data_IF_815388729703
#
_entry.id   IF_815388729703
#
_cell.length_a   1.000
_cell.length_b   1.000
_cell.length_c   1.000
_cell.angle_alpha   90.00
_cell.angle_beta   90.00
_cell.angle_gamma   90.00
#
_symmetry.space_group_name_H-M   'P 1'
#
loop_
_entity.id
_entity.type
_entity.pdbx_description
1 polymer ?
#
# COMPACT_ATOMS: atom_id res chain seq x y z
N UNK A 1 -28.68 -20.91 -31.61
CA UNK A 1 -27.36 -20.39 -32.64
C UNK A 1 -26.54 -19.66 -32.10
N UNK A 2 -27.06 -18.63 -31.21
CA UNK A 2 -26.11 -17.30 -31.09
C UNK A 2 -24.92 -17.57 -29.94
N UNK A 3 -25.64 -18.33 -28.82
CA UNK A 3 -24.52 -18.43 -27.25
C UNK A 3 -23.08 -19.18 -27.85
N UNK A 4 -22.97 -20.21 -28.63
CA UNK A 4 -21.23 -20.89 -29.07
C UNK A 4 -20.50 -19.88 -29.79
N UNK A 5 -20.97 -18.76 -30.42
CA UNK A 5 -20.38 -17.69 -31.40
C UNK A 5 -20.01 -16.22 -30.31
N UNK A 6 -21.06 -16.09 -29.85
CA UNK A 6 -20.40 -15.36 -28.19
C UNK A 6 -19.70 -15.66 -27.28
N UNK A 7 -19.41 -16.68 -27.15
CA UNK A 7 -18.37 -17.43 -26.26
C UNK A 7 -17.33 -17.93 -26.85
N UNK A 8 -16.97 -17.50 -28.18
CA UNK A 8 -15.78 -17.94 -28.77
C UNK A 8 -15.41 -16.18 -28.66
N UNK A 9 -15.80 -15.78 -29.02
CA UNK A 9 -15.49 -14.08 -29.13
C UNK A 9 -15.36 -13.29 -27.83
N UNK A 10 -15.97 -13.77 -26.98
CA UNK A 10 -15.74 -13.35 -25.52
C UNK A 10 -14.11 -14.06 -24.99
N UNK A 11 -13.52 -15.43 -25.30
CA UNK A 11 -12.54 -16.10 -24.79
C UNK A 11 -11.57 -15.61 -25.97
N UNK A 12 -11.74 -15.33 -26.86
CA UNK A 12 -10.91 -14.60 -27.81
C UNK A 12 -10.51 -13.63 -27.15
N UNK A 13 -11.25 -12.44 -27.18
CA UNK A 13 -11.18 -11.24 -26.32
C UNK A 13 -10.75 -11.11 -25.16
N UNK A 14 -10.64 -11.82 -24.03
CA UNK A 14 -10.23 -12.21 -22.89
C UNK A 14 -8.62 -12.51 -22.87
N UNK A 15 -8.14 -13.73 -24.09
CA UNK A 15 -7.11 -14.05 -24.22
C UNK A 15 -6.04 -13.11 -24.47
N UNK A 16 -6.99 -12.10 -25.89
CA UNK A 16 -6.12 -10.62 -26.19
C UNK A 16 -5.88 -9.79 -25.00
N UNK A 17 -6.78 -9.59 -24.27
CA UNK A 17 -6.58 -8.54 -22.82
C UNK A 17 -5.11 -9.33 -22.38
N UNK A 18 -5.38 -10.24 -21.92
CA UNK A 18 -4.27 -10.92 -21.05
C UNK A 18 -3.22 -11.32 -21.72
N UNK A 19 -3.07 -11.41 -23.05
CA UNK A 19 -2.03 -11.09 -23.96
C UNK A 19 -0.93 -10.09 -23.89
N UNK A 20 -1.73 -8.98 -24.26
CA UNK A 20 -1.77 -7.23 -23.94
C UNK A 20 -1.15 -7.13 -23.12
N UNK A 21 -1.83 -7.37 -22.30
CA UNK A 21 -1.62 -6.99 -20.54
C UNK A 21 0.08 -7.31 -19.86
N UNK A 22 -0.01 -8.76 -20.77
CA UNK A 22 1.20 -9.14 -20.24
C UNK A 22 2.70 -8.85 -21.40
N UNK A 23 2.41 -8.83 -22.43
CA UNK A 23 3.60 -7.70 -23.33
C UNK A 23 3.84 -6.61 -22.60
N UNK A 24 2.98 -5.79 -22.70
CA UNK A 24 3.31 -4.19 -22.31
C UNK A 24 3.98 -4.43 -20.50
N UNK A 25 3.27 -5.09 -19.54
CA UNK A 25 4.30 -5.42 -18.29
C UNK A 25 5.26 -5.56 -18.77
N UNK A 26 5.97 -7.15 -19.53
CA UNK A 26 7.19 -7.06 -19.60
C UNK A 26 7.94 -5.75 -20.21
N UNK A 27 7.42 -4.55 -21.02
CA UNK A 27 8.12 -3.23 -21.84
C UNK A 27 8.15 -2.74 -20.25
N UNK A 28 7.72 -2.84 -19.08
CA UNK A 28 8.00 -2.14 -17.83
C UNK A 28 9.03 -2.10 -17.23
N UNK A 29 9.61 -0.68 -17.08
CA UNK A 29 10.91 -0.73 -16.72
C UNK A 29 10.82 0.00 -15.30
N UNK A 30 11.52 -0.65 -14.24
CA UNK A 30 11.14 0.30 -12.80
C UNK A 30 12.30 1.47 -13.26
N UNK A 31 12.50 2.55 -12.26
CA UNK A 31 13.03 3.74 -11.93
C UNK A 31 14.19 3.24 -10.76
N UNK A 32 15.50 3.40 -11.95
CA UNK A 32 16.45 2.95 -10.77
C UNK A 32 16.67 4.24 -10.07
N UNK A 33 17.29 3.44 -8.92
CA UNK A 33 17.70 4.19 -7.70
C UNK A 33 18.96 5.42 -7.73
N UNK A 34 18.41 6.38 -7.95
CA UNK A 34 19.48 7.40 -8.79
C UNK A 34 21.21 7.33 -7.26
N UNK A 35 22.03 7.75 -7.65
CA UNK A 35 23.22 7.75 -7.26
C UNK A 35 23.37 9.03 -6.06
N UNK A 36 22.73 9.85 -5.90
CA UNK A 36 22.81 10.67 -5.33
C UNK A 36 21.18 11.33 -5.06
N UNK A 37 20.50 10.48 -4.13
CA UNK A 37 18.88 10.44 -4.42
C UNK A 37 18.54 12.16 -3.37
N UNK A 38 17.65 12.81 -4.16
CA UNK A 38 17.24 14.19 -3.54
C UNK A 38 16.91 13.96 -2.32
N UNK A 39 15.88 12.66 -2.42
CA UNK A 39 14.94 11.91 -1.20
C UNK A 39 15.35 10.92 -0.41
N UNK A 40 16.31 11.31 0.87
CA UNK A 40 16.40 10.34 1.99
C UNK A 40 15.73 9.49 2.83
N UNK A 41 14.98 8.46 2.94
CA UNK A 41 13.98 7.94 3.80
C UNK A 41 13.91 8.39 5.15
N UNK A 42 15.22 8.41 5.99
CA UNK A 42 15.13 8.88 7.65
C UNK A 42 15.22 10.02 7.44
N UNK A 43 14.93 11.33 6.48
CA UNK A 43 14.88 12.54 6.92
C UNK A 43 13.51 13.29 6.22
N UNK A 44 12.97 12.32 5.11
CA UNK A 44 11.83 12.42 4.76
C UNK A 44 10.55 11.64 4.57
N UNK A 45 10.69 10.15 4.85
CA UNK A 45 9.59 9.68 4.41
C UNK A 45 8.83 9.54 6.51
N UNK A 46 7.41 10.19 6.24
CA UNK A 46 6.68 9.82 7.35
C UNK A 46 5.84 8.66 7.36
N UNK A 47 5.85 7.53 7.83
CA UNK A 47 4.57 6.16 8.13
C UNK A 47 3.69 6.44 8.23
N UNK A 48 2.40 6.38 7.86
CA UNK A 48 1.53 6.20 8.66
C UNK A 48 0.63 5.10 8.47
N UNK A 49 0.52 4.20 9.74
CA UNK A 49 -0.19 3.17 9.50
C UNK A 49 -2.05 2.72 10.19
N UNK A 50 -2.75 2.65 9.45
CA UNK A 50 -3.83 2.35 10.30
C UNK A 50 -4.22 1.19 11.05
N UNK A 51 -4.34 0.78 12.07
CA UNK A 51 -4.50 -0.30 13.04
C UNK A 51 -6.40 -0.83 13.27
N UNK A 52 -6.90 -1.26 13.52
CA UNK A 52 -8.22 -1.72 14.25
C UNK A 52 -8.39 -3.38 14.46
N UNK A 53 -8.34 -3.77 15.32
CA UNK A 53 -8.20 -5.07 16.18
C UNK A 53 -6.52 -6.17 15.83
N UNK A 54 -6.12 -4.77 15.72
CA UNK A 54 -4.44 -5.37 15.40
C UNK A 54 -3.74 -6.64 15.01
N UNK A 55 -3.43 -7.31 14.20
CA UNK A 55 -2.88 -8.86 14.42
C UNK A 55 -1.60 -8.75 15.36
N UNK A 56 -1.38 -10.20 15.94
CA UNK A 56 -0.18 -10.36 16.84
C UNK A 56 1.18 -10.08 16.16
N UNK A 57 1.19 -9.69 14.92
CA UNK A 57 2.30 -10.09 13.70
C UNK A 57 2.78 -8.65 13.69
N UNK A 58 1.49 -7.53 13.98
CA UNK A 58 2.14 -6.33 13.90
C UNK A 58 3.33 -6.41 14.09
N UNK A 59 3.91 -6.51 15.46
CA UNK A 59 5.77 -6.15 16.05
C UNK A 59 6.45 -6.77 15.32
N UNK A 60 6.33 -7.85 14.47
CA UNK A 60 7.23 -8.34 12.96
C UNK A 60 6.81 -7.41 11.72
N UNK A 61 6.09 -6.83 11.34
CA UNK A 61 5.84 -5.74 10.33
C UNK A 61 6.57 -4.64 10.87
N UNK A 62 5.94 -3.89 12.15
CA UNK A 62 6.86 -2.83 12.55
C UNK A 62 8.12 -2.45 12.76
N UNK A 63 9.32 -4.05 12.52
CA UNK A 63 10.51 -4.03 12.95
C UNK A 63 10.99 -3.92 11.70
N UNK A 64 10.19 -4.76 10.03
CA UNK A 64 10.68 -4.64 9.32
C UNK A 64 10.48 -3.34 8.75
N UNK A 65 9.08 -2.21 8.66
CA UNK A 65 9.12 -0.74 8.35
C UNK A 65 10.39 -0.43 9.28
N UNK A 66 10.55 -0.50 10.35
CA UNK A 66 11.71 0.23 11.44
C UNK A 66 12.98 0.06 10.32
N UNK A 67 13.34 -1.25 10.20
CA UNK A 67 14.27 -1.35 9.16
C UNK A 67 14.56 -1.33 7.71
N UNK A 68 14.00 -0.33 6.95
CA UNK A 68 13.82 0.49 6.11
C UNK A 68 14.17 2.16 6.04
N UNK A 69 14.27 2.27 7.79
CA UNK A 69 14.85 3.34 8.31
C UNK A 69 13.62 4.93 8.06
N UNK A 70 12.34 4.94 8.17
CA UNK A 70 11.67 5.98 7.73
C UNK A 70 11.89 7.49 8.85
N UNK A 71 12.03 8.21 8.62
CA UNK A 71 12.00 9.93 9.73
C UNK A 71 11.43 9.62 11.09
N UNK A 72 9.67 8.75 10.79
CA UNK A 72 9.04 8.76 11.88
C UNK A 72 7.72 7.60 11.65
N UNK A 73 7.12 6.73 12.24
CA UNK A 73 6.16 5.76 12.40
C UNK A 73 5.49 6.36 12.68
N UNK A 74 4.16 6.56 12.10
CA UNK A 74 2.63 7.16 13.02
C UNK A 74 1.68 6.09 12.65
N UNK A 75 1.14 5.43 14.11
CA UNK A 75 0.51 4.20 14.11
C UNK A 75 -0.88 4.89 14.48
N UNK A 76 -2.01 4.97 13.87
CA UNK A 76 -3.23 5.37 14.36
C UNK A 76 -4.19 4.06 14.63
N UNK A 77 -4.72 4.15 15.78
CA UNK A 77 -5.59 2.93 16.11
C UNK A 77 -6.91 3.59 16.48
N UNK A 78 -8.05 2.54 17.10
CA UNK A 78 -9.14 3.43 18.04
C UNK A 78 -8.99 2.90 19.45
N UNK A 79 -9.61 4.06 20.51
CA UNK A 79 -9.27 4.25 21.89
C UNK A 79 -9.42 2.91 22.36
N UNK A 80 -10.45 1.55 22.19
CA UNK A 80 -10.58 0.30 22.76
C UNK A 80 -8.79 -0.57 22.60
N UNK A 81 -8.64 -0.24 21.40
CA UNK A 81 -7.41 -1.32 20.88
C UNK A 81 -5.49 -0.48 21.21
N UNK A 82 -5.93 1.06 21.84
CA UNK A 82 -4.81 1.30 21.83
C UNK A 82 -3.56 0.99 22.76
N UNK A 83 -4.10 0.67 24.05
CA UNK A 83 -3.45 -0.22 24.85
C UNK A 83 -2.61 -1.50 24.70
N UNK A 84 -3.40 -1.97 23.67
CA UNK A 84 -2.78 -3.39 23.32
C UNK A 84 -1.37 -3.12 21.73
N UNK A 85 -1.64 -2.07 21.01
CA UNK A 85 -0.68 -1.44 20.12
C UNK A 85 0.33 -1.03 20.92
N UNK A 86 -0.05 -0.08 21.85
CA UNK A 86 1.09 0.41 22.65
C UNK A 86 2.15 -1.35 23.05
N UNK A 87 1.44 -1.74 23.41
CA UNK A 87 1.92 -3.34 23.70
C UNK A 87 2.92 -4.17 23.07
N UNK A 88 2.30 -3.73 22.04
CA UNK A 88 3.01 -4.27 20.56
C UNK A 88 4.25 -3.54 20.29
N UNK A 89 4.09 -2.41 20.38
CA UNK A 89 5.02 -1.23 19.81
C UNK A 89 6.14 -1.77 20.79
N UNK A 90 5.98 -1.75 22.29
CA UNK A 90 7.00 -2.00 22.82
C UNK A 90 8.09 -3.26 23.07
N UNK A 91 6.89 -4.01 22.52
CA UNK A 91 7.25 -5.97 22.28
C UNK A 91 8.02 -5.76 20.92
N UNK A 92 8.10 -4.76 20.27
CA UNK A 92 8.67 -5.05 19.07
C UNK A 92 10.26 -4.43 19.01
N UNK A 93 10.49 -4.05 19.66
CA UNK A 93 11.63 -3.74 20.35
C UNK A 93 12.64 -2.75 19.14
N UNK A 94 11.76 -1.76 18.33
CA UNK A 94 12.26 -1.12 17.23
C UNK A 94 13.99 -0.64 17.50
N UNK A 95 14.62 -0.81 16.16
CA UNK A 95 16.18 -0.26 16.74
C UNK A 95 16.22 1.62 17.34
N UNK A 96 17.27 1.73 18.17
CA UNK A 96 17.33 3.01 18.48
C UNK A 96 17.25 3.90 16.90
N UNK A 97 15.99 5.29 16.80
CA UNK A 97 16.67 5.55 15.94
C UNK A 97 15.51 6.26 14.62
N UNK A 98 14.52 5.07 14.93
CA UNK A 98 12.79 5.38 14.16
C UNK A 98 11.64 6.09 15.33
N UNK A 99 11.46 7.10 15.44
CA UNK A 99 10.23 7.11 16.33
C UNK A 99 8.94 6.68 16.01
N UNK A 100 8.27 5.87 16.99
CA UNK A 100 6.92 5.82 16.95
C UNK A 100 5.95 6.04 18.00
N UNK A 101 5.20 6.73 17.19
CA UNK A 101 3.60 7.45 17.80
C UNK A 101 2.57 6.81 17.45
N UNK A 102 1.91 6.77 18.67
CA UNK A 102 0.57 5.72 18.52
C UNK A 102 -0.93 6.95 19.03
N UNK A 103 -1.49 6.80 17.72
CA UNK A 103 -2.45 8.29 17.73
C UNK A 103 -3.61 7.22 17.93
N UNK A 104 -4.67 7.81 18.13
CA UNK A 104 -6.02 7.36 18.41
C UNK A 104 -6.90 7.87 17.28
N UNK A 105 -8.14 7.11 16.89
CA UNK A 105 -9.69 8.05 16.16
C UNK A 105 -10.33 7.39 16.66
N UNK A 106 -11.74 8.60 16.82
CA UNK A 106 -12.61 8.04 17.75
C UNK A 106 -13.73 6.99 16.84
N UNK A 107 -13.49 6.68 15.40
CA UNK A 107 -14.30 6.04 15.01
C UNK A 107 -13.17 5.05 14.24
N UNK A 108 -14.11 3.50 14.27
CA UNK A 108 -13.09 2.95 13.52
C UNK A 108 -13.32 3.07 11.60
N UNK A 109 -12.84 3.67 11.44
CA UNK A 109 -12.56 4.11 9.92
C UNK A 109 -11.20 4.23 9.24
N UNK A 110 -10.74 3.38 8.38
CA UNK A 110 -9.50 3.53 7.84
C UNK A 110 -9.03 5.11 6.75
N UNK A 111 -10.42 5.48 6.38
CA UNK A 111 -10.01 6.70 6.02
C UNK A 111 -9.82 8.22 7.29
N UNK A 112 -10.41 7.97 8.02
CA UNK A 112 -10.42 8.64 9.34
C UNK A 112 -9.35 8.93 9.97
N UNK A 113 -8.62 7.22 10.33
CA UNK A 113 -7.32 6.67 10.91
C UNK A 113 -6.15 7.57 9.99
N UNK A 114 -6.44 7.66 8.30
CA UNK A 114 -5.23 7.96 7.43
C UNK A 114 -5.03 9.45 7.64
N UNK A 115 -6.51 9.97 7.49
CA UNK A 115 -6.21 11.61 7.48
C UNK A 115 -5.83 12.25 9.23
N UNK A 116 -5.85 11.60 10.22
CA UNK A 116 -5.36 11.85 11.93
C UNK A 116 -4.03 11.50 11.15
N UNK A 117 -3.66 10.44 10.72
CA UNK A 117 -1.54 10.25 10.64
C UNK A 117 -1.27 11.04 9.78
N UNK A 118 -1.78 11.59 8.29
CA UNK A 118 -1.49 12.59 7.43
C UNK A 118 -1.64 13.55 8.16
N UNK A 119 -2.60 14.46 9.03
CA UNK A 119 -1.88 15.70 9.77
C UNK A 119 -1.30 15.85 10.79
N UNK A 120 -0.69 14.41 11.29
CA UNK A 120 0.36 14.58 12.41
C UNK A 120 1.93 14.46 11.44
N UNK A 121 2.28 13.80 10.46
CA UNK A 121 3.19 13.89 9.36
C UNK A 121 3.98 14.75 10.10
N UNK A 122 5.47 14.79 9.69
CA UNK A 122 6.48 15.86 9.66
C UNK A 122 7.22 15.77 7.87
N UNK A 123 7.12 14.68 7.71
CA UNK A 123 7.76 14.06 6.35
C UNK A 123 7.65 14.99 5.24
N UNK A 124 8.57 14.90 3.59
CA UNK A 124 7.99 15.56 2.56
C UNK A 124 7.31 14.57 1.77
N UNK A 125 7.74 13.46 1.77
CA UNK A 125 6.55 12.08 1.31
C UNK A 125 6.20 11.80 2.96
N UNK A 126 4.44 10.85 2.17
CA UNK A 126 4.10 10.45 3.01
C UNK A 126 3.93 8.67 2.82
N UNK A 127 4.53 7.99 3.28
CA UNK A 127 4.13 6.63 3.24
C UNK A 127 2.75 6.01 3.81
N UNK A 128 1.72 5.53 3.23
CA UNK A 128 1.20 4.69 3.74
C UNK A 128 0.78 2.95 3.66
N UNK A 129 0.79 2.17 4.86
CA UNK A 129 0.91 0.41 5.12
C UNK A 129 0.03 0.68 5.72
N UNK A 130 -0.68 -1.22 5.22
CA UNK A 130 -1.29 -1.81 6.36
C UNK A 130 -0.19 -2.66 7.14
N UNK A 131 -1.34 -2.91 7.88
CA UNK A 131 -0.59 -3.37 9.32
C UNK A 131 0.07 -4.93 9.51
N UNK A 132 -0.20 -5.59 8.25
CA UNK A 132 0.35 -7.13 8.01
C UNK A 132 1.13 -6.60 6.87
N UNK A 133 1.88 -5.89 6.60
CA UNK A 133 2.80 -5.49 5.52
C UNK A 133 4.34 -5.70 5.93
N UNK A 134 5.33 -6.58 5.14
CA UNK A 134 6.77 -6.86 5.18
C UNK A 134 7.20 -5.71 4.05
N UNK A 135 8.12 -4.81 4.70
CA UNK A 135 9.26 -4.42 4.15
C UNK A 135 10.41 -4.94 4.01
N UNK A 136 10.78 -4.96 3.22
CA UNK A 136 12.31 -4.96 2.71
C UNK A 136 13.37 -3.59 3.18
N UNK A 137 14.73 -3.95 3.98
CA UNK A 137 15.46 -2.85 3.70
C UNK A 137 15.17 -1.71 2.90
N UNK A 138 15.44 -2.25 1.78
CA UNK A 138 15.65 -1.47 0.39
C UNK A 138 14.51 -0.68 -0.22
N UNK A 139 13.79 -1.21 0.32
CA UNK A 139 12.42 -0.47 0.10
C UNK A 139 11.61 0.86 -0.41
N UNK A 140 12.28 1.56 0.70
CA UNK A 140 11.96 3.15 0.45
C UNK A 140 13.26 3.88 -0.36
N UNK A 141 13.79 2.63 -0.09
CA UNK A 141 14.83 3.51 -1.39
C UNK A 141 14.46 3.50 -2.84
N UNK A 142 14.34 2.22 -3.22
CA UNK A 142 13.20 2.34 -4.61
C UNK A 142 11.56 3.06 -5.13
N UNK A 143 11.19 3.06 -3.98
CA UNK A 143 10.01 3.68 -3.99
C UNK A 143 10.14 5.55 -3.96
N UNK A 144 11.49 5.53 -3.31
CA UNK A 144 11.74 6.80 -3.48
C UNK A 144 12.26 7.39 -4.78
N UNK A 145 12.45 6.71 -5.47
CA UNK A 145 13.29 7.22 -7.11
C UNK A 145 12.48 8.05 -7.93
N UNK A 146 10.97 7.23 -8.06
CA UNK A 146 10.60 8.03 -9.21
C UNK A 146 10.29 9.67 -8.53
N UNK A 147 10.17 10.05 -7.37
CA UNK A 147 10.34 11.36 -6.96
C UNK A 147 10.91 12.27 -7.18
N UNK A 148 12.46 11.80 -8.00
CA UNK A 148 13.24 12.83 -8.58
C UNK A 148 12.36 13.89 -10.08
N UNK A 149 11.21 12.94 -10.42
CA UNK A 149 10.41 13.50 -10.92
C UNK A 149 9.32 14.55 -10.28
N UNK A 150 9.35 16.20 -10.75
CA UNK A 150 8.23 16.82 -9.66
C UNK A 150 6.80 16.54 -10.26
N UNK A 151 6.34 16.07 -11.52
CA UNK A 151 5.15 15.89 -11.90
C UNK A 151 4.65 14.72 -11.18
N UNK A 152 5.31 13.89 -10.50
CA UNK A 152 5.06 12.37 -9.64
C UNK A 152 4.83 12.48 -8.49
N UNK A 153 3.60 12.38 -8.08
CA UNK A 153 2.56 12.64 -7.05
C UNK A 153 2.38 11.95 -5.98
N UNK A 154 2.38 10.68 -6.62
CA UNK A 154 2.41 9.62 -5.62
C UNK A 154 3.10 8.00 -6.51
N UNK A 155 3.54 6.90 -5.27
CA UNK A 155 4.51 5.60 -6.30
C UNK A 155 3.83 4.65 -5.04
N UNK A 156 3.48 3.66 -6.50
CA UNK A 156 2.58 2.28 -5.37
C UNK A 156 4.07 0.89 -5.62
N UNK A 157 4.02 0.13 -4.17
CA UNK A 157 4.96 -0.91 -4.26
C UNK A 157 4.18 -2.01 -5.08
N UNK A 158 5.22 -2.94 -5.44
CA UNK A 158 4.65 -3.96 -6.11
C UNK A 158 4.66 -5.14 -5.36
N UNK A 159 3.49 -5.52 -4.58
CA UNK A 159 3.55 -6.36 -3.87
C UNK A 159 2.97 -7.94 -3.86
N UNK A 160 3.89 -8.83 -3.59
CA UNK A 160 3.73 -10.01 -3.20
C UNK A 160 3.02 -10.84 -1.88
N UNK A 161 1.81 -11.93 -2.12
CA UNK A 161 1.84 -12.84 -1.05
C UNK A 161 3.23 -13.65 -0.49
N UNK A 162 3.01 -13.30 0.75
CA UNK A 162 3.65 -14.13 1.52
C UNK A 162 4.02 -15.80 1.14
N UNK A 163 4.64 -16.58 1.66
CA UNK A 163 4.72 -17.83 1.74
C UNK A 163 3.83 -18.04 2.67
N UNK A 164 3.28 -19.57 2.35
CA UNK A 164 2.39 -20.10 3.28
C UNK A 164 3.64 -20.30 4.67
N UNK A 165 2.83 -20.03 6.07
CA UNK A 165 3.49 -19.95 7.55
C UNK A 165 4.48 -21.41 7.47
N UNK A 166 4.95 -21.12 8.48
CA UNK A 166 6.13 -22.58 8.97
C UNK A 166 5.35 -23.67 9.01
N UNK A 167 5.39 -24.74 8.67
CA UNK A 167 4.86 -26.06 9.15
C UNK A 167 3.86 -26.56 7.87
N UNK A 168 3.64 -25.57 6.99
CA UNK A 168 2.80 -25.78 5.84
C UNK A 168 2.89 -25.47 4.84
N UNK A 169 3.07 -26.45 3.76
CA UNK A 169 3.81 -26.16 2.12
C UNK A 169 2.74 -25.84 1.29
N UNK A 170 1.56 -26.24 1.50
CA UNK A 170 0.67 -24.96 0.59
C UNK A 170 -0.33 -24.09 0.54
N UNK A 171 -0.49 -23.37 -0.22
CA UNK A 171 -1.58 -22.49 -0.27
C UNK A 171 -2.80 -22.88 0.11
N UNK A 172 -4.08 -22.79 0.86
CA UNK A 172 -5.80 -23.46 0.38
C UNK A 172 -5.66 -22.17 -0.85
N UNK A 173 -7.10 -22.52 -1.49
CA UNK A 173 -7.73 -21.99 -2.54
C UNK A 173 -8.22 -20.43 -2.58
N UNK A 174 -8.19 -20.52 -1.16
CA UNK A 174 -8.66 -19.19 -1.08
C UNK A 174 -7.34 -18.38 -1.25
N UNK A 175 -6.19 -18.77 -0.83
CA UNK A 175 -5.52 -17.98 -0.76
C UNK A 175 -4.14 -18.30 -1.67
N UNK A 176 -4.26 -18.99 -2.36
CA UNK A 176 -4.10 -19.31 -3.90
C UNK A 176 -4.90 -18.34 -4.76
N UNK A 177 -5.80 -18.09 -5.06
CA UNK A 177 -6.49 -17.45 -5.16
C UNK A 177 -6.59 -15.50 -4.73
N UNK A 178 -6.69 -15.41 -3.41
CA UNK A 178 -5.55 -14.16 -3.45
C UNK A 178 -4.72 -13.56 -3.68
N UNK A 179 -3.71 -14.35 -3.94
CA UNK A 179 -2.25 -14.22 -4.06
C UNK A 179 -2.07 -14.01 -5.56
N UNK A 180 -3.03 -14.75 -6.66
CA UNK A 180 -3.29 -14.66 -7.85
C UNK A 180 -3.74 -13.70 -8.73
N UNK A 181 -4.67 -13.01 -7.27
CA UNK A 181 -5.49 -11.78 -7.36
C UNK A 181 -4.37 -10.70 -7.22
N UNK A 182 -3.33 -10.31 -6.07
CA UNK A 182 -2.58 -9.57 -6.07
C UNK A 182 -1.70 -9.79 -7.32
N UNK A 183 -1.18 -11.10 -7.91
CA UNK A 183 0.10 -10.60 -9.02
C UNK A 183 -0.38 -10.54 -10.41
N UNK A 184 -1.75 -10.69 -10.58
CA UNK A 184 -2.28 -10.01 -11.40
C UNK A 184 -2.44 -8.22 -11.79
N UNK A 185 -2.98 -8.03 -10.24
CA UNK A 185 -2.84 -6.65 -10.25
C UNK A 185 -1.96 -5.84 -10.22
N UNK A 186 -0.68 -6.46 -9.76
CA UNK A 186 0.96 -6.08 -10.23
C UNK A 186 1.12 -6.07 -11.42
N UNK A 187 1.05 -6.86 -12.43
CA UNK A 187 1.21 -6.77 -14.13
C UNK A 187 0.50 -5.62 -14.63
N UNK A 188 -1.12 -5.86 -13.94
CA UNK A 188 -1.89 -4.69 -14.52
C UNK A 188 -1.53 -3.35 -14.11
N UNK A 189 -0.95 -2.73 -13.31
CA UNK A 189 -0.11 -1.51 -13.15
C UNK A 189 0.81 -1.60 -13.72
N UNK A 190 1.74 -2.60 -13.76
CA UNK A 190 3.16 -2.11 -14.78
C UNK A 190 2.50 -1.92 -16.09
N UNK A 191 1.53 -2.68 -16.92
CA UNK A 191 1.29 -2.39 -18.09
C UNK A 191 0.45 -1.13 -18.22
N UNK A 192 -0.06 -0.45 -17.11
CA UNK A 192 -0.83 0.61 -17.78
C UNK A 192 0.13 2.32 -17.32
N UNK A 193 1.44 1.52 -16.51
CA UNK A 193 2.64 2.57 -16.37
C UNK A 193 2.79 2.64 -17.92
N UNK A 194 3.61 1.08 -18.11
CA UNK A 194 4.57 1.37 -19.53
C UNK A 194 3.60 1.55 -20.77
N UNK A 195 2.24 1.98 -20.76
CA UNK A 195 1.38 2.21 -21.55
C UNK A 195 1.33 4.15 -21.73
N UNK A 196 1.14 4.49 -20.29
CA UNK A 196 0.53 5.79 -20.42
C UNK A 196 1.14 6.87 -19.03
N UNK A 197 2.73 6.20 -18.29
CA UNK A 197 3.36 6.95 -17.06
C UNK A 197 2.63 6.73 -16.27
N UNK A 198 1.49 6.21 -15.82
CA UNK A 198 0.68 6.32 -14.42
C UNK A 198 -0.13 4.70 -14.55
N UNK A 199 -0.56 5.13 -12.99
CA UNK A 199 -0.84 3.95 -12.25
C UNK A 199 -2.83 4.10 -11.63
N UNK A 200 -3.84 3.44 -12.58
CA UNK A 200 -4.72 4.11 -11.98
C UNK A 200 -5.60 3.51 -10.56
N UNK A 201 -5.39 2.45 -9.83
CA UNK A 201 -5.02 3.10 -8.17
C UNK A 201 -3.87 2.14 -7.87
N UNK A 202 -3.28 2.92 -6.91
CA UNK A 202 -1.98 2.76 -6.19
C UNK A 202 -2.54 1.43 -4.89
N UNK A 203 -2.36 0.50 -4.33
CA UNK A 203 -2.33 -0.55 -3.59
C UNK A 203 -2.15 0.35 -2.26
N UNK A 204 -3.15 -0.13 -0.93
CA UNK A 204 -3.09 0.54 0.09
C UNK A 204 -2.18 -0.11 0.77
N UNK A 205 -1.82 -1.29 0.66
CA UNK A 205 -0.45 -2.43 1.28
C UNK A 205 0.98 -1.40 1.71
N UNK A 206 1.22 -0.93 0.53
CA UNK A 206 2.19 0.37 0.25
C UNK A 206 2.14 1.07 -0.78
N UNK A 207 1.98 2.64 -0.16
CA UNK A 207 2.00 3.62 -1.51
C UNK A 207 2.21 5.18 -0.52
N UNK A 208 3.67 5.34 -1.37
CA UNK A 208 3.91 7.01 -1.18
C UNK A 208 3.83 8.18 -1.79
N UNK A 209 3.25 9.15 -0.81
CA UNK A 209 2.88 10.24 -1.70
C UNK A 209 3.34 11.38 -1.65
N UNK A 210 3.19 12.92 -1.79
CA UNK A 210 3.98 13.88 -1.61
C UNK A 210 2.95 14.59 -0.65
N UNK A 211 3.64 15.09 0.51
CA UNK A 211 2.98 15.58 1.89
C UNK A 211 2.22 16.66 1.08
N UNK A 212 2.97 17.56 0.23
CA UNK A 212 1.98 18.97 -0.24
C UNK A 212 0.50 18.65 -0.63
N UNK A 213 0.03 17.43 -1.27
CA UNK A 213 -0.60 17.11 -1.24
C UNK A 213 -2.05 15.88 -0.80
N UNK A 214 -1.29 15.47 0.37
CA UNK A 214 -2.26 14.67 1.07
C UNK A 214 -2.80 15.35 2.11
N UNK A 215 -1.52 17.05 2.32
CA UNK A 215 -1.91 17.74 3.57
C UNK A 215 -2.58 18.80 3.07
N UNK A 216 -3.18 18.90 2.09
CA UNK A 216 -4.12 20.02 1.96
C UNK A 216 -5.67 19.57 1.99
N UNK A 217 -6.20 20.46 3.00
CA UNK A 217 -7.68 20.24 3.63
C UNK A 217 -8.51 20.04 2.55
N UNK A 218 -8.59 20.72 1.27
CA UNK A 218 -9.52 19.84 0.43
C UNK A 218 -9.61 18.95 0.04
N UNK A 219 -8.29 18.11 0.12
CA UNK A 219 -8.03 17.31 -0.08
C UNK A 219 -8.55 15.78 0.90
N UNK A 220 -8.09 16.19 2.10
CA UNK A 220 -8.56 15.31 3.22
C UNK A 220 -10.07 15.01 3.36
N UNK A 221 -10.77 16.63 2.92
CA UNK A 221 -11.80 16.69 3.26
C UNK A 221 -12.60 15.40 2.42
N UNK A 222 -12.13 15.85 1.14
CA UNK A 222 -13.05 15.43 -0.07
C UNK A 222 -12.79 14.00 0.53
N UNK A 223 -11.46 13.34 0.59
CA UNK A 223 -11.22 12.19 1.09
C UNK A 223 -11.98 11.51 2.47
N UNK A 224 -12.23 12.16 3.07
CA UNK A 224 -13.13 11.64 4.15
C UNK A 224 -14.56 12.23 3.93
N UNK A 225 -15.35 12.92 2.79
CA UNK A 225 -16.44 12.78 2.87
C UNK A 225 -16.74 12.50 1.26
N UNK A 226 -16.16 11.47 1.14
CA UNK A 226 -16.67 10.52 -0.52
C UNK A 226 -17.51 9.41 -0.28
N UNK A 227 -18.89 9.97 -0.99
CA UNK A 227 -20.37 9.01 -0.83
C UNK A 227 -20.71 8.27 -2.21
N UNK A 228 -20.43 6.89 -2.19
CA UNK A 228 -20.76 6.26 -2.55
C UNK A 228 -22.56 6.44 -3.47
N UNK A 229 -22.57 7.14 -4.11
CA UNK A 229 -24.31 7.30 -5.04
C UNK A 229 -24.22 8.74 -4.43
N UNK A 230 -23.90 9.19 -3.19
CA UNK A 230 -23.95 10.34 -2.90
C UNK A 230 -24.83 9.96 -1.57
N UNK A 231 -24.69 8.61 -0.66
CA UNK A 231 -25.29 8.12 0.18
C UNK A 231 -24.71 7.56 1.44
N UNK A 232 -23.90 6.89 0.98
CA UNK A 232 -22.94 6.09 1.60
C UNK A 232 -21.90 6.17 2.12
N UNK A 233 -21.19 6.66 3.16
CA UNK A 233 -19.99 7.10 3.43
C UNK A 233 -18.49 6.07 2.84
N UNK A 234 -18.05 6.45 2.14
CA UNK A 234 -16.89 5.49 2.02
C UNK A 234 -15.87 5.25 3.04
N UNK A 235 -15.64 4.13 4.15
CA UNK A 235 -15.19 4.21 5.11
C UNK A 235 -13.86 3.81 4.97
N UNK A 236 -13.84 2.56 3.59
CA UNK A 236 -12.54 2.14 3.21
C UNK A 236 -12.34 2.44 1.89
N UNK A 237 -11.00 2.62 1.39
CA UNK A 237 -10.66 2.97 0.00
C UNK A 237 -8.69 3.42 0.33
N UNK A 238 -8.44 2.98 -1.28
CA UNK A 238 -7.06 3.73 -1.38
C UNK A 238 -6.90 5.32 -1.71
N UNK A 239 -6.21 5.91 -1.43
CA UNK A 239 -5.63 7.52 -1.46
C UNK A 239 -5.34 7.36 -2.94
N UNK A 240 -6.14 8.50 -3.72
CA UNK A 240 -5.72 8.38 -5.37
C UNK A 240 -6.11 9.91 -5.20
N UNK A 241 -4.68 10.60 -5.48
CA UNK A 241 -4.84 12.10 -6.07
C UNK A 241 -5.32 11.62 -7.59
N UNK A 242 -5.25 12.64 -7.70
CA UNK A 242 -5.33 12.61 -9.90
C UNK A 242 -4.05 12.97 -10.09
N UNK A 243 -2.89 11.83 -9.87
CA UNK A 243 -1.71 12.50 -10.21
C UNK A 243 -1.10 11.62 -10.67
N UNK A 244 0.18 12.11 -11.68
CA UNK A 244 0.68 10.51 -12.24
C UNK A 244 1.51 9.86 -11.24
N UNK A 245 1.08 8.56 -11.03
CA UNK A 245 1.17 7.25 -10.03
C UNK A 245 1.96 6.40 -11.18
N UNK A 246 3.58 6.26 -10.26
CA UNK A 246 4.48 5.83 -10.71
C UNK A 246 4.64 4.19 -9.61
N UNK A 247 5.36 2.90 -10.81
CA UNK A 247 5.56 2.27 -9.83
C UNK A 247 7.01 2.28 -9.47
N UNK A 248 6.95 1.71 -8.43
CA UNK A 248 8.35 1.45 -7.67
C UNK A 248 8.88 0.05 -7.50
N UNK A 249 10.12 -0.27 -8.28
CA UNK A 249 10.18 -1.84 -8.26
C UNK A 249 11.30 -2.51 -6.60
N UNK A 250 10.31 -2.88 -5.63
CA UNK A 250 10.79 -3.73 -4.68
C UNK A 250 9.83 -4.55 -4.48
N UNK A 251 9.60 -6.11 -4.25
CA UNK A 251 8.71 -6.79 -4.27
C UNK A 251 8.52 -6.78 -2.18
N UNK A 252 7.69 -5.94 -2.28
CA UNK A 252 6.67 -6.00 -1.05
C UNK A 252 6.19 -7.48 -0.66
N UNK A 253 6.81 -7.77 0.55
CA UNK A 253 5.63 -9.29 1.00
C UNK A 253 4.84 -8.86 1.81
N UNK A 254 3.36 -8.89 1.22
CA UNK A 254 2.00 -8.73 2.55
C UNK A 254 1.87 -10.41 3.23
N UNK A 255 2.02 -10.28 4.41
CA UNK A 255 1.02 -11.31 4.85
C UNK A 255 -0.48 -10.93 4.70
N UNK A 256 -1.17 -11.64 3.68
CA UNK A 256 -2.09 -11.60 4.31
C UNK A 256 -2.52 -12.88 4.88
N UNK A 257 -3.00 -12.66 5.59
CA UNK A 257 -4.23 -13.93 6.89
C UNK A 257 -4.54 -13.81 7.61
N UNK A 258 -5.93 -12.54 8.57
CA UNK A 258 -6.69 -13.02 9.39
C UNK A 258 -7.97 -12.82 8.43
N UNK A 259 -8.60 -13.48 8.05
CA UNK A 259 -10.02 -13.64 7.93
C UNK A 259 -10.23 -14.70 8.97
N UNK A 260 -9.86 -14.18 10.41
CA UNK A 260 -10.84 -14.76 11.42
C UNK A 260 -12.35 -13.73 11.68
N UNK A 261 -13.70 -14.18 11.45
CA UNK A 261 -14.74 -13.90 11.80
C UNK A 261 -15.58 -14.39 10.35
N UNK A 262 -15.72 -15.09 10.07
CA UNK A 262 -16.79 -15.74 9.15
C UNK A 262 -17.66 -17.04 9.58
N UNK A 263 -17.38 -17.15 11.37
CA UNK A 263 -18.44 -17.98 11.46
C UNK A 263 -19.71 -18.07 11.17
#
# INVERSE_FOLDING_TARGET
>A
MLLPRLSRTYIFLRLLEAASTWYLSAQHKPVPVPRKPSYEAGRHVSLVVPTVDTPNEFAASLRTWASAGPKEIIVVTVPHDAARVRALVAAALVPAGVPVTVLTHPRATKRGQLSCGIRHSTGAIIAVADDDTYWKPSVLAHLLAPFEDPSVGGVGGRGRAAAPPPGRHKWNCWEAAAALRNWRFGINEAANNALGGGCFVLSGRTALYRAEILRQDAFLYAFTHDYWLGKYLLDSGCVAPNLEAVLGEEPLVSSSWYCNGLN
#
